data_IF_729090235465
#
_entry.id   IF_729090235465
#
_cell.length_a   1.000
_cell.length_b   1.000
_cell.length_c   1.000
_cell.angle_alpha   90.00
_cell.angle_beta   90.00
_cell.angle_gamma   90.00
#
_symmetry.space_group_name_H-M   'P 1'
#
loop_
_entity.id
_entity.type
_entity.pdbx_description
1 polymer ?
#
# COMPACT_ATOMS: atom_id res chain seq x y z
N UNK A 1 -15.79 -5.85 17.81
CA UNK A 1 -16.18 -6.76 16.82
C UNK A 1 -16.50 -7.78 17.81
N UNK A 2 -17.43 -8.84 17.64
CA UNK A 2 -18.10 -9.92 17.99
C UNK A 2 -17.12 -11.43 17.62
N UNK A 3 -17.39 -12.08 18.64
CA UNK A 3 -16.78 -13.55 17.95
C UNK A 3 -18.22 -14.31 17.24
N UNK A 4 -18.02 -14.73 15.67
CA UNK A 4 -18.73 -15.57 15.16
C UNK A 4 -19.43 -15.09 14.42
N UNK A 5 -19.39 -13.45 14.53
CA UNK A 5 -20.01 -12.54 13.20
C UNK A 5 -18.85 -12.51 12.12
N UNK A 6 -19.68 -12.65 10.48
CA UNK A 6 -18.95 -12.15 9.45
C UNK A 6 -18.79 -10.59 9.28
N UNK A 7 -17.52 -10.34 9.04
CA UNK A 7 -17.39 -8.86 8.68
C UNK A 7 -17.09 -9.05 7.51
N UNK A 8 -17.03 -7.76 6.08
CA UNK A 8 -16.43 -7.36 5.12
C UNK A 8 -15.27 -6.26 5.13
N UNK A 9 -14.00 -6.24 5.37
CA UNK A 9 -13.01 -5.84 4.97
C UNK A 9 -13.32 -5.06 3.64
N UNK A 10 -13.47 -3.38 3.35
CA UNK A 10 -12.96 -2.67 2.27
C UNK A 10 -11.46 -2.92 1.75
N UNK A 11 -11.44 -3.80 1.00
CA UNK A 11 -10.36 -3.84 0.03
C UNK A 11 -9.87 -2.84 -1.45
N UNK A 12 -11.09 -2.47 -1.77
CA UNK A 12 -10.82 -1.45 -2.67
C UNK A 12 -10.74 -0.05 -2.43
N UNK A 13 -10.47 0.84 -0.88
CA UNK A 13 -10.59 1.91 -0.92
C UNK A 13 -11.62 2.95 -1.26
N UNK A 14 -12.60 2.43 -2.04
CA UNK A 14 -14.15 3.64 -2.04
C UNK A 14 -15.02 3.19 -1.63
N UNK A 15 -15.21 2.90 -0.48
CA UNK A 15 -16.26 2.55 0.58
C UNK A 15 -16.23 3.98 1.35
N UNK A 16 -17.47 4.56 1.78
CA UNK A 16 -17.85 5.83 2.43
C UNK A 16 -18.50 5.13 3.89
N UNK A 17 -18.23 3.90 4.04
CA UNK A 17 -18.23 3.24 5.81
C UNK A 17 -16.89 2.44 5.94
N UNK A 18 -15.70 3.48 5.76
CA UNK A 18 -14.57 2.75 5.82
C UNK A 18 -14.34 2.44 7.58
N UNK A 19 -13.82 1.00 8.16
CA UNK A 19 -13.21 0.61 7.12
C UNK A 19 -13.70 -0.80 6.58
N UNK A 20 -15.31 -1.10 6.29
CA UNK A 20 -15.93 -2.00 5.61
C UNK A 20 -16.72 -1.76 4.58
N UNK A 21 -17.10 -3.09 3.84
CA UNK A 21 -17.26 -2.72 1.86
C UNK A 21 -18.68 -1.94 2.31
N UNK A 22 -19.31 -1.37 1.68
CA UNK A 22 -20.58 -0.28 1.28
C UNK A 22 -20.84 -0.68 -0.08
N UNK A 23 -20.00 -1.66 -0.62
CA UNK A 23 -20.25 -1.93 -2.44
C UNK A 23 -19.97 -1.58 -3.76
N UNK A 24 -19.39 0.35 -3.15
CA UNK A 24 -18.19 0.91 -3.94
C UNK A 24 -17.27 -0.18 -4.88
N UNK A 25 -16.89 -0.87 -3.90
CA UNK A 25 -15.70 -2.25 -5.44
C UNK A 25 -16.32 -2.69 -6.39
N UNK A 26 -17.99 -2.41 -6.96
CA UNK A 26 -18.55 -2.62 -7.92
C UNK A 26 -18.20 -1.78 -9.08
N UNK A 27 -17.27 -0.28 -9.01
CA UNK A 27 -16.95 0.57 -9.90
C UNK A 27 -15.62 0.12 -9.90
N UNK A 28 -14.98 -0.91 -9.58
CA UNK A 28 -13.58 -1.49 -9.77
C UNK A 28 -13.35 -2.31 -10.53
N UNK A 29 -12.50 -2.28 -11.20
CA UNK A 29 -12.26 -3.88 -12.11
C UNK A 29 -11.55 -4.83 -10.97
N UNK A 30 -12.31 -5.77 -10.53
CA UNK A 30 -11.73 -6.84 -10.18
C UNK A 30 -11.74 -7.14 -9.03
N UNK A 31 -11.87 -5.90 -7.75
CA UNK A 31 -11.08 -5.81 -6.47
C UNK A 31 -12.73 -6.27 -5.51
N UNK A 32 -12.22 -7.42 -4.82
CA UNK A 32 -13.42 -7.98 -4.10
C UNK A 32 -13.29 -7.42 -2.38
N UNK A 33 -14.39 -7.87 -1.71
CA UNK A 33 -14.34 -7.16 -0.46
C UNK A 33 -13.84 -8.84 0.43
N UNK A 34 -13.07 -8.77 1.25
CA UNK A 34 -12.48 -9.82 2.15
C UNK A 34 -13.39 -10.23 3.42
N UNK A 35 -14.13 -11.16 3.28
CA UNK A 35 -14.64 -11.76 4.55
C UNK A 35 -13.97 -12.14 5.34
N UNK A 36 -13.97 -12.05 6.95
CA UNK A 36 -13.53 -12.90 7.60
C UNK A 36 -14.25 -12.36 9.22
N UNK A 37 -13.81 -13.46 9.83
CA UNK A 37 -14.30 -13.61 11.64
C UNK A 37 -13.48 -13.33 12.39
N UNK A 38 -13.82 -12.89 13.61
CA UNK A 38 -12.98 -12.94 14.73
C UNK A 38 -12.78 -13.95 16.07
N UNK A 39 -11.73 -14.22 16.25
CA UNK A 39 -11.60 -15.50 17.29
C UNK A 39 -12.63 -14.97 18.92
N UNK A 40 -12.14 -13.45 19.33
CA UNK A 40 -12.82 -12.73 20.20
C UNK A 40 -13.36 -11.81 19.96
N UNK A 41 -14.03 -11.63 21.36
CA UNK A 41 -15.15 -10.38 20.98
C UNK A 41 -14.14 -9.25 21.71
N UNK A 42 -13.73 -8.34 20.87
CA UNK A 42 -13.03 -7.67 21.42
C UNK A 42 -13.08 -5.93 19.82
N UNK A 43 -11.73 -4.97 20.47
CA UNK A 43 -11.72 -4.02 19.58
C UNK A 43 -10.46 -4.96 18.89
N UNK A 44 -10.67 -4.65 17.51
CA UNK A 44 -9.54 -4.55 16.38
C UNK A 44 -9.46 -3.38 15.76
N UNK A 45 -8.08 -3.09 15.54
CA UNK A 45 -7.34 -2.06 14.15
C UNK A 45 -7.33 -2.85 13.26
N UNK A 46 -8.47 -2.12 12.41
CA UNK A 46 -8.21 -2.49 10.57
C UNK A 46 -7.87 -1.92 9.98
N UNK A 47 -7.04 -2.30 8.81
CA UNK A 47 -6.36 -1.28 8.21
C UNK A 47 -7.26 -0.31 6.95
N UNK A 48 -7.14 1.07 7.26
CA UNK A 48 -7.77 2.20 6.44
C UNK A 48 -6.45 2.30 5.24
N UNK A 49 -5.78 1.83 5.01
CA UNK A 49 -4.92 2.54 3.82
C UNK A 49 -4.60 1.55 2.51
N UNK A 50 -5.48 0.22 2.96
CA UNK A 50 -5.30 -0.84 2.09
C UNK A 50 -4.13 -1.75 1.70
N UNK A 51 -2.78 -1.14 2.71
CA UNK A 51 -1.12 -1.21 2.07
C UNK A 51 -0.92 -2.65 3.30
N UNK A 52 -1.60 -2.95 4.09
CA UNK A 52 -1.43 -3.86 5.04
C UNK A 52 -1.07 -5.33 4.46
N UNK A 53 0.31 -6.09 5.06
CA UNK A 53 0.16 -7.42 4.40
C UNK A 53 -0.46 -8.44 5.45
N UNK A 54 -0.86 -7.70 6.43
CA UNK A 54 -1.82 -8.71 7.77
C UNK A 54 -3.52 -8.72 6.90
N UNK A 55 -3.59 -8.76 6.37
CA UNK A 55 -5.08 -8.55 6.28
C UNK A 55 -6.31 -8.95 6.71
N UNK A 56 -7.13 -8.52 7.43
CA UNK A 56 -7.48 -7.02 7.25
C UNK A 56 -7.38 -6.44 8.23
N UNK A 57 -6.06 -6.33 9.21
CA UNK A 57 -5.97 -5.69 10.44
C UNK A 57 -4.77 -5.15 9.82
N UNK A 58 -4.59 -4.30 10.85
CA UNK A 58 -3.64 -2.76 10.82
C UNK A 58 -2.09 -3.39 11.26
N UNK A 59 -1.11 -3.08 10.49
CA UNK A 59 0.50 -3.80 10.57
C UNK A 59 1.28 -2.08 10.73
N UNK A 60 0.51 -1.43 10.73
CA UNK A 60 1.99 0.44 10.81
C UNK A 60 1.96 0.55 9.41
N UNK A 61 2.03 -0.20 8.37
CA UNK A 61 2.70 -0.10 7.19
C UNK A 61 2.65 1.22 6.24
N UNK A 62 1.26 1.87 6.74
CA UNK A 62 1.19 3.33 6.14
C UNK A 62 1.87 3.85 6.58
N UNK A 63 2.77 4.06 8.04
CA UNK A 63 3.64 5.11 8.71
C UNK A 63 5.25 4.92 7.42
N UNK A 64 5.50 3.93 7.09
CA UNK A 64 6.30 3.63 6.03
C UNK A 64 6.23 4.26 5.26
N UNK A 65 5.24 4.42 4.29
CA UNK A 65 4.89 4.82 2.98
C UNK A 65 4.56 6.26 2.97
N UNK A 66 4.32 6.69 4.20
CA UNK A 66 3.88 8.34 4.15
C UNK A 66 5.57 9.06 4.80
N UNK A 67 6.18 7.73 5.36
CA UNK A 67 7.86 8.33 5.68
C UNK A 67 8.51 8.54 4.23
N UNK A 68 8.35 7.61 3.46
CA UNK A 68 8.86 7.38 1.93
C UNK A 68 7.79 8.64 1.01
N UNK A 69 6.88 8.95 0.98
CA UNK A 69 6.50 10.37 0.91
C UNK A 69 7.43 11.36 0.64
N UNK A 70 7.22 12.03 2.16
CA UNK A 70 7.88 12.73 2.63
C UNK A 70 8.88 12.93 3.03
N UNK A 71 9.66 11.90 3.23
CA UNK A 71 11.51 11.43 3.44
C UNK A 71 12.04 10.60 2.23
N UNK A 72 11.59 9.59 1.66
CA UNK A 72 11.57 9.20 0.62
C UNK A 72 12.47 10.42 -0.46
N UNK A 73 14.13 10.05 -0.71
CA UNK A 73 14.60 10.79 -1.83
C UNK A 73 13.68 10.43 -2.99
N UNK A 74 12.95 11.74 -3.83
CA UNK A 74 12.63 11.53 -5.26
C UNK A 74 13.76 10.52 -6.06
N UNK A 75 14.41 9.89 -6.24
CA UNK A 75 14.65 8.83 -6.67
C UNK A 75 14.80 8.46 -8.18
N UNK A 76 14.70 9.51 -8.61
CA UNK A 76 14.76 9.67 -10.04
C UNK A 76 16.72 9.09 -10.55
N UNK A 77 16.42 8.02 -10.40
CA UNK A 77 17.26 6.42 -10.48
C UNK A 77 17.20 6.90 -12.58
N UNK A 78 17.80 7.93 -12.75
CA UNK A 78 18.33 8.36 -14.12
C UNK A 78 19.25 9.40 -14.27
N UNK A 79 20.40 8.95 -13.54
CA UNK A 79 21.32 10.25 -13.41
C UNK A 79 22.66 9.32 -13.44
N UNK A 80 23.14 8.12 -12.58
CA UNK A 80 24.15 7.34 -12.06
C UNK A 80 24.48 6.34 -13.70
N UNK A 81 23.55 5.94 -14.51
CA UNK A 81 24.03 5.50 -15.63
C UNK A 81 24.36 6.57 -16.65
N UNK A 82 23.98 7.89 -16.52
CA UNK A 82 24.93 8.98 -17.27
C UNK A 82 25.97 9.19 -17.02
N UNK A 83 25.98 9.11 -15.81
CA UNK A 83 27.05 10.11 -15.58
C UNK A 83 28.14 8.87 -15.80
N UNK A 84 28.20 6.94 -15.72
CA UNK A 84 29.18 6.49 -16.08
C UNK A 84 29.51 6.38 -17.66
N UNK A 85 28.29 6.98 -18.37
CA UNK A 85 28.52 6.81 -20.05
C UNK A 85 29.49 8.52 -19.79
N UNK A 86 28.86 9.53 -19.46
CA UNK A 86 29.99 10.26 -19.85
C UNK A 86 31.45 10.46 -18.98
N UNK A 87 31.58 10.29 -18.30
CA UNK A 87 32.88 9.68 -17.31
C UNK A 87 33.62 8.49 -18.45
N UNK A 88 33.05 7.88 -19.21
CA UNK A 88 33.67 6.68 -20.29
C UNK A 88 33.82 7.70 -21.46
N UNK A 89 33.30 8.63 -22.06
CA UNK A 89 33.49 9.61 -23.25
C UNK A 89 34.28 9.98 -22.89
N UNK A 90 35.04 11.12 -22.25
CA UNK A 90 35.87 11.41 -21.76
C UNK A 90 37.24 10.88 -21.22
N UNK A 91 37.27 9.95 -20.70
CA UNK A 91 38.67 9.27 -20.51
C UNK A 91 39.38 8.58 -22.44
N UNK A 92 38.59 9.31 -23.72
CA UNK A 92 39.22 8.49 -24.98
C UNK A 92 40.46 9.44 -25.33
N UNK A 93 41.87 8.80 -24.97
CA UNK A 93 42.59 9.55 -25.63
C UNK A 93 42.54 9.87 -27.25
N UNK A 94 42.50 11.09 -27.31
CA UNK A 94 42.64 11.42 -28.85
C UNK A 94 43.94 10.89 -29.91
N UNK A 95 43.37 10.07 -30.64
CA UNK A 95 44.26 9.28 -31.49
C UNK A 95 44.80 10.07 -32.85
#
# INVERSE_FOLDING_TARGET
MEKGKSYYWCSCGLSKKQPFCDGAHSKTNGLKPLKFEVQETKKYLLCGCKQTSNQPFCDMTHLSVIAKGIFGKNDNVMSDQRRAEIEQTLQKPSN
#
